data_IF_484447226650
#
_entry.id   IF_484447226650
#
_cell.length_a   1.000
_cell.length_b   1.000
_cell.length_c   1.000
_cell.angle_alpha   90.00
_cell.angle_beta   90.00
_cell.angle_gamma   90.00
#
_symmetry.space_group_name_H-M   'P 1'
#
loop_
_entity.id
_entity.type
_entity.pdbx_description
1 polymer ?
#
# COMPACT_ATOMS: atom_id res chain seq x y z
N UNK A 1 -2.99 18.27 3.02
CA UNK A 1 -3.91 18.48 2.18
C UNK A 1 -4.62 17.21 1.78
N UNK A 2 -4.60 15.92 2.61
CA UNK A 2 -4.58 14.78 2.41
C UNK A 2 -5.83 14.31 2.97
N UNK A 3 -6.06 15.54 4.34
CA UNK A 3 -7.17 14.79 5.11
C UNK A 3 -8.38 14.82 5.53
N UNK A 4 -9.21 15.41 3.86
CA UNK A 4 -10.69 15.25 3.62
C UNK A 4 -11.13 14.23 2.33
N UNK A 5 -11.49 13.12 2.97
CA UNK A 5 -12.57 12.40 1.85
C UNK A 5 -13.24 13.55 0.88
N UNK A 6 -13.02 13.20 -0.23
CA UNK A 6 -14.02 13.93 -1.46
C UNK A 6 -15.41 13.70 -1.09
N UNK A 7 -16.26 13.99 -0.78
CA UNK A 7 -17.72 14.17 -0.63
C UNK A 7 -17.97 13.65 -2.15
N UNK A 8 -17.60 12.96 -2.86
CA UNK A 8 -18.31 12.70 -3.59
C UNK A 8 -18.85 11.64 -4.20
N UNK A 9 -19.98 11.21 -4.72
CA UNK A 9 -20.97 9.95 -4.52
C UNK A 9 -19.91 8.50 -5.17
N UNK A 10 -18.97 8.94 -5.79
CA UNK A 10 -18.02 8.02 -5.95
C UNK A 10 -17.24 7.03 -4.69
N UNK A 11 -17.39 8.00 -3.80
CA UNK A 11 -16.35 7.74 -2.43
C UNK A 11 -16.69 6.42 -2.06
N UNK A 12 -17.44 5.92 -1.78
CA UNK A 12 -17.72 3.80 -1.82
C UNK A 12 -16.48 2.82 -1.99
N UNK A 13 -16.31 3.13 -3.43
CA UNK A 13 -15.00 2.42 -3.90
C UNK A 13 -13.92 2.68 -3.54
N UNK A 14 -13.57 4.16 -3.12
CA UNK A 14 -12.26 4.70 -2.39
C UNK A 14 -11.38 3.99 -1.46
N UNK A 15 -12.88 3.25 -0.40
CA UNK A 15 -12.60 2.40 0.75
C UNK A 15 -12.24 1.17 0.53
N UNK A 16 -12.14 0.70 -0.80
CA UNK A 16 -11.40 -0.89 -0.71
C UNK A 16 -10.30 -0.64 -2.14
N UNK A 17 -9.82 0.07 -2.25
CA UNK A 17 -8.98 0.41 -3.58
C UNK A 17 -7.46 1.42 -3.20
N UNK A 18 -7.39 0.96 -2.27
CA UNK A 18 -5.63 1.65 -1.70
C UNK A 18 -5.09 0.97 -1.91
N UNK A 19 -5.39 -0.49 -1.69
CA UNK A 19 -4.59 -1.70 -1.93
C UNK A 19 -5.04 -2.27 -3.08
N UNK A 20 -4.36 -2.71 -4.00
CA UNK A 20 -3.87 -3.47 -5.46
C UNK A 20 -3.50 -4.95 -5.10
N UNK A 21 -3.72 -6.26 -5.29
CA UNK A 21 -3.17 -7.44 -5.24
C UNK A 21 -2.72 -7.74 -6.58
N UNK A 22 -1.36 -7.83 -7.05
CA UNK A 22 -0.70 -8.14 -7.79
C UNK A 22 -1.27 -9.28 -9.05
N UNK A 23 -1.69 -10.25 -8.56
CA UNK A 23 -2.45 -11.72 -8.82
C UNK A 23 -3.78 -10.90 -9.40
N UNK A 24 -3.81 -9.95 -9.58
CA UNK A 24 -5.47 -9.96 -9.87
C UNK A 24 -5.40 -8.29 -10.52
N UNK A 25 -4.15 -7.43 -10.54
CA UNK A 25 -4.44 -6.28 -10.78
C UNK A 25 -4.85 -5.92 -12.32
N UNK A 26 -4.41 -6.91 -13.01
CA UNK A 26 -4.77 -6.91 -14.27
C UNK A 26 -6.62 -6.97 -14.77
N UNK A 27 -6.68 -7.58 -14.05
CA UNK A 27 -8.28 -8.25 -14.19
C UNK A 27 -9.70 -7.29 -13.58
N UNK A 28 -9.00 -7.09 -12.26
CA UNK A 28 -9.83 -5.74 -11.51
C UNK A 28 -10.53 -4.63 -12.16
N UNK A 29 -11.33 -4.23 -12.50
CA UNK A 29 -11.63 -3.08 -12.96
C UNK A 29 -11.24 -1.98 -12.36
N UNK A 30 -10.85 -1.56 -11.43
CA UNK A 30 -10.30 -0.68 -10.59
C UNK A 30 -9.29 -0.15 -11.27
N UNK A 31 -8.60 -1.65 -11.65
CA UNK A 31 -7.13 -1.45 -11.42
C UNK A 31 -6.61 -1.71 -12.83
N UNK A 32 -7.21 -2.51 -13.54
CA UNK A 32 -6.57 -3.15 -14.63
C UNK A 32 -6.38 -2.00 -15.70
N UNK A 33 -6.69 -1.02 -16.01
CA UNK A 33 -6.60 0.22 -16.73
C UNK A 33 -5.33 1.07 -16.61
N UNK A 34 -4.85 1.40 -15.91
CA UNK A 34 -3.95 1.59 -14.96
C UNK A 34 -3.03 0.95 -15.18
N UNK A 35 -3.43 -0.43 -14.62
CA UNK A 35 -2.12 -1.65 -15.33
C UNK A 35 -2.07 -1.74 -16.81
N UNK A 36 -2.77 -2.16 -17.92
CA UNK A 36 -2.50 -1.73 -18.71
C UNK A 36 -2.54 -0.48 -19.68
N UNK A 37 -1.60 0.06 -19.01
CA UNK A 37 -0.72 1.32 -19.41
C UNK A 37 0.94 1.92 -18.75
N UNK A 38 0.83 0.33 -17.90
CA UNK A 38 2.09 0.98 -17.07
C UNK A 38 1.98 2.10 -16.36
N UNK A 39 0.90 2.60 -15.76
CA UNK A 39 1.03 3.77 -14.66
C UNK A 39 1.24 3.34 -13.73
N UNK A 40 2.93 3.44 -13.30
CA UNK A 40 3.34 2.70 -11.97
C UNK A 40 4.07 4.54 -11.58
N UNK A 41 3.69 4.08 -10.55
CA UNK A 41 4.36 5.06 -9.01
C UNK A 41 5.10 4.69 -7.69
N UNK A 42 5.80 5.64 -7.09
CA UNK A 42 5.86 5.89 -5.80
C UNK A 42 5.55 6.32 -4.96
N UNK A 43 4.92 5.55 -3.88
CA UNK A 43 4.72 6.47 -2.93
C UNK A 43 5.71 6.41 -1.60
N UNK A 44 6.56 7.52 -1.10
CA UNK A 44 7.14 7.96 -0.08
C UNK A 44 6.86 7.84 1.14
N UNK A 45 7.26 6.98 2.40
CA UNK A 45 6.87 6.95 3.46
C UNK A 45 7.49 6.88 4.41
N UNK A 46 7.98 7.04 5.77
CA UNK A 46 8.03 6.56 6.84
C UNK A 46 7.47 5.42 7.82
N UNK A 47 6.35 5.27 7.78
CA UNK A 47 5.82 4.19 8.59
C UNK A 47 4.09 3.46 7.87
N UNK A 48 4.28 2.20 7.66
CA UNK A 48 3.04 2.18 7.54
C UNK A 48 2.24 1.04 8.68
N UNK A 49 0.72 1.08 8.89
CA UNK A 49 0.37 0.55 10.16
C UNK A 49 -0.57 -0.43 9.60
N UNK A 50 -0.58 -1.66 10.24
CA UNK A 50 -0.92 -3.04 10.10
C UNK A 50 -1.50 -3.39 11.29
N UNK A 51 -2.92 -4.33 11.24
CA UNK A 51 -3.31 -5.07 12.64
C UNK A 51 -2.16 -6.18 12.88
N UNK A 52 -2.01 -6.16 14.01
CA UNK A 52 -2.05 -7.23 14.63
C UNK A 52 -2.53 -7.86 15.77
N UNK A 53 -2.93 -9.32 15.58
CA UNK A 53 -3.98 -9.62 16.55
C UNK A 53 -3.16 -10.37 17.79
N UNK A 54 -3.69 -9.51 18.80
CA UNK A 54 -2.83 -10.31 20.79
C UNK A 54 -3.89 -10.77 20.89
N UNK A 55 -3.98 -11.70 21.84
CA UNK A 55 -5.57 -12.12 22.45
C UNK A 55 -6.97 -12.05 21.65
N UNK A 56 -6.48 -11.88 20.45
CA UNK A 56 -8.04 -12.48 19.69
C UNK A 56 -8.30 -10.86 19.90
N UNK A 57 -7.80 -9.84 19.73
CA UNK A 57 -7.96 -8.36 19.65
C UNK A 57 -6.91 -7.60 18.58
N UNK A 58 -7.19 -7.08 17.71
CA UNK A 58 -6.59 -6.01 16.82
C UNK A 58 -6.32 -5.21 17.47
N UNK A 59 -4.62 -5.39 17.31
CA UNK A 59 -3.66 -4.04 17.91
C UNK A 59 -2.95 -3.77 16.71
N UNK A 60 -3.23 -1.78 16.66
CA UNK A 60 -2.23 -1.17 15.34
C UNK A 60 -1.05 -1.05 15.64
N UNK A 61 -0.27 -1.94 14.79
CA UNK A 61 1.39 -1.82 14.85
C UNK A 61 1.71 -0.95 13.68
N UNK A 62 2.82 -0.31 13.80
CA UNK A 62 3.47 0.61 13.28
C UNK A 62 4.86 -0.24 12.49
N UNK A 63 5.27 -0.15 10.97
CA UNK A 63 6.42 -1.03 10.70
C UNK A 63 6.97 0.50 9.79
N UNK A 64 8.10 0.24 10.20
CA UNK A 64 8.80 1.80 9.80
C UNK A 64 10.62 0.18 9.53
N UNK A 65 11.48 1.51 9.02
CA UNK A 65 13.23 1.27 8.45
C UNK A 65 13.13 1.55 9.78
N UNK A 66 14.72 0.38 10.45
CA UNK A 66 15.47 0.30 11.33
C UNK A 66 16.37 1.50 11.52
N UNK A 67 16.99 2.44 10.40
CA UNK A 67 17.64 3.30 10.33
C UNK A 67 16.98 4.55 10.07
N UNK A 68 15.33 4.49 10.86
CA UNK A 68 14.42 6.00 10.53
C UNK A 68 14.32 6.48 9.49
N UNK A 69 15.05 5.65 8.43
CA UNK A 69 14.70 6.75 6.73
C UNK A 69 13.44 6.28 5.93
N UNK A 70 12.79 7.01 5.17
CA UNK A 70 11.75 6.84 4.82
C UNK A 70 12.28 5.59 3.53
N UNK A 71 10.93 4.84 3.62
CA UNK A 71 11.02 3.97 1.95
C UNK A 71 10.26 4.04 1.07
N UNK A 72 10.30 3.41 -0.32
CA UNK A 72 9.53 3.39 -1.15
C UNK A 72 8.98 2.69 -1.18
N UNK A 73 7.22 2.55 -1.97
CA UNK A 73 6.22 1.55 -1.81
C UNK A 73 5.71 1.63 -3.31
N UNK A 74 5.86 0.48 -4.05
CA UNK A 74 5.44 0.22 -5.52
C UNK A 74 3.52 0.44 -5.48
N UNK A 75 2.97 1.27 -6.60
CA UNK A 75 1.94 2.04 -6.70
C UNK A 75 1.31 1.94 -8.32
N UNK A 76 0.79 1.58 -8.54
CA UNK A 76 0.00 2.15 -9.81
C UNK A 76 -1.30 3.46 -9.64
N UNK A 77 -1.01 4.27 -10.60
CA UNK A 77 -2.13 5.26 -10.44
C UNK A 77 -2.91 5.71 -11.87
N UNK A 78 -4.20 6.37 -11.48
CA UNK A 78 -4.72 6.76 -12.45
C UNK A 78 -4.95 8.49 -12.60
N UNK A 79 -6.00 8.79 -13.47
CA UNK A 79 -5.98 9.67 -13.49
C UNK A 79 -7.37 10.18 -13.99
N UNK A 80 -8.14 11.13 -13.53
CA UNK A 80 -9.47 11.16 -13.60
C UNK A 80 -9.86 12.66 -13.99
N UNK A 81 -10.72 13.25 -14.82
CA UNK A 81 -11.38 14.41 -14.54
C UNK A 81 -12.83 14.79 -13.82
N UNK A 82 -12.81 15.56 -12.64
CA UNK A 82 -13.60 15.59 -11.69
C UNK A 82 -14.26 17.34 -11.52
N UNK A 83 -15.40 17.70 -11.50
CA UNK A 83 -15.31 18.93 -11.73
C UNK A 83 -14.49 20.13 -12.71
N UNK A 84 -14.47 19.71 -13.72
CA UNK A 84 -13.37 20.29 -14.68
C UNK A 84 -11.63 20.74 -13.96
N UNK A 85 -11.54 19.74 -13.11
CA UNK A 85 -10.44 19.13 -12.36
C UNK A 85 -9.38 18.21 -12.59
N UNK A 86 -8.72 18.05 -12.71
CA UNK A 86 -7.71 16.57 -13.08
C UNK A 86 -7.14 15.93 -11.61
N UNK A 87 -7.67 15.08 -11.06
CA UNK A 87 -7.55 14.13 -9.88
C UNK A 87 -6.79 13.04 -10.42
N UNK A 88 -5.50 12.85 -9.43
CA UNK A 88 -4.79 11.45 -9.68
C UNK A 88 -5.17 10.98 -8.56
N UNK A 89 -5.37 9.52 -8.64
CA UNK A 89 -5.80 8.07 -7.50
C UNK A 89 -4.47 7.31 -7.50
N UNK A 90 -4.12 6.77 -6.53
CA UNK A 90 -3.14 5.19 -6.39
C UNK A 90 -3.42 4.41 -5.56
N UNK A 91 -2.75 3.51 -5.54
CA UNK A 91 -3.56 1.98 -5.19
C UNK A 91 -1.80 1.24 -5.19
N UNK A 92 -1.42 1.41 -3.41
CA UNK A 92 -0.20 0.33 -3.25
C UNK A 92 -0.40 -1.37 -3.84
N UNK A 93 0.31 -1.72 -4.72
CA UNK A 93 0.27 -2.99 -4.89
C UNK A 93 0.85 -3.67 -3.53
N UNK A 94 0.51 -4.81 -3.37
CA UNK A 94 0.51 -6.02 -2.88
C UNK A 94 0.55 -7.64 -3.04
N UNK A 95 1.69 -8.15 -2.78
CA UNK A 95 1.52 -9.52 -2.59
C UNK A 95 1.15 -10.15 -1.31
N UNK A 96 1.55 -11.75 -1.79
CA UNK A 96 0.95 -12.56 -1.17
C UNK A 96 2.22 -12.45 0.22
N UNK A 97 2.10 -13.07 1.17
CA UNK A 97 2.62 -12.96 2.67
C UNK A 97 2.75 -13.73 3.96
N UNK A 98 1.92 -15.02 3.41
CA UNK A 98 1.99 -16.08 4.33
C UNK A 98 2.84 -16.76 5.29
N UNK A 99 3.97 -16.67 4.24
CA UNK A 99 5.44 -17.16 4.60
C UNK A 99 6.50 -16.67 4.56
N UNK A 100 6.29 -15.52 4.99
CA UNK A 100 6.93 -14.06 4.66
C UNK A 100 7.28 -13.94 6.60
N UNK A 101 8.85 -13.89 7.05
CA UNK A 101 8.82 -13.79 8.73
C UNK A 101 8.57 -12.93 9.11
N UNK A 102 8.43 -11.63 8.52
CA UNK A 102 7.73 -10.85 9.35
C UNK A 102 6.48 -10.04 9.27
N UNK A 103 6.02 -10.33 7.91
CA UNK A 103 4.92 -9.79 7.51
C UNK A 103 3.64 -10.65 7.93
N UNK A 104 4.02 -12.45 7.81
CA UNK A 104 2.96 -13.36 8.48
C UNK A 104 2.61 -13.14 9.96
N UNK A 105 3.19 -11.99 10.32
CA UNK A 105 2.41 -11.94 11.77
C UNK A 105 1.31 -10.55 12.18
N UNK A 106 0.94 -9.67 11.03
CA UNK A 106 -0.03 -9.16 10.57
C UNK A 106 -1.30 -9.87 9.99
N UNK A 107 -2.32 -8.99 10.22
CA UNK A 107 -3.49 -9.29 10.03
C UNK A 107 -4.26 -10.85 10.42
N UNK A 108 -5.49 -10.75 10.44
CA UNK A 108 -6.22 -11.95 10.79
C UNK A 108 -5.69 -13.09 11.16
N UNK A 109 -5.50 -14.03 12.01
CA UNK A 109 -4.99 -15.46 12.00
C UNK A 109 -5.25 -16.57 10.64
N UNK A 110 -6.98 -16.14 10.70
CA UNK A 110 -7.47 -16.81 9.69
C UNK A 110 -7.22 -16.48 7.88
N UNK A 111 -6.61 -15.10 7.96
CA UNK A 111 -7.03 -14.14 6.42
C UNK A 111 -5.58 -14.50 5.90
N UNK A 112 -5.52 -14.28 4.61
CA UNK A 112 -4.24 -14.26 3.79
C UNK A 112 -3.78 -12.96 4.39
N UNK A 113 -2.19 -13.55 4.50
CA UNK A 113 -1.37 -12.73 4.76
C UNK A 113 -0.87 -11.63 3.63
N UNK A 114 -0.74 -10.02 3.62
CA UNK A 114 -0.15 -9.17 2.93
C UNK A 114 0.88 -8.94 3.12
N UNK A 115 1.68 -8.39 2.12
CA UNK A 115 3.08 -7.25 2.17
C UNK A 115 2.69 -6.02 1.16
N UNK A 116 2.83 -5.08 1.26
CA UNK A 116 3.29 -4.27 0.41
C UNK A 116 4.53 -4.43 -0.70
N UNK A 117 4.85 -3.87 -1.37
CA UNK A 117 6.39 -3.97 -2.49
C UNK A 117 7.20 -3.04 -1.90
N UNK A 118 7.79 -2.95 -1.19
CA UNK A 118 8.80 -2.03 -0.85
C UNK A 118 10.33 -2.34 -1.97
N UNK A 119 10.21 -0.94 -2.98
CA UNK A 119 11.05 -0.82 -4.26
C UNK A 119 12.64 0.19 -3.39
N UNK A 120 13.92 -0.62 -3.51
CA UNK A 120 14.76 -0.52 -3.09
C UNK A 120 15.26 0.75 -4.12
N UNK A 121 16.27 1.77 -3.68
CA UNK A 121 16.73 3.06 -4.40
C UNK A 121 16.86 2.98 -5.79
N UNK A 122 17.55 1.78 -6.01
CA UNK A 122 18.60 1.62 -7.14
C UNK A 122 17.89 1.08 -8.02
N UNK A 123 16.60 0.71 -8.00
CA UNK A 123 15.41 0.46 -9.00
C UNK A 123 14.33 1.20 -9.18
N UNK A 124 14.25 2.37 -7.99
CA UNK A 124 13.15 3.35 -8.30
C UNK A 124 13.27 3.42 -9.41
N UNK A 125 14.16 4.51 -10.66
CA UNK A 125 13.74 4.52 -11.55
C UNK A 125 13.20 3.55 -12.73
N UNK A 126 13.94 2.28 -12.78
CA UNK A 126 13.65 1.12 -13.35
C UNK A 126 11.92 0.72 -13.18
N UNK A 127 11.55 0.74 -11.69
CA UNK A 127 10.25 0.77 -11.73
C UNK A 127 9.26 1.79 -12.50
N UNK A 128 9.49 2.87 -12.27
CA UNK A 128 9.12 3.77 -12.81
C UNK A 128 8.40 4.29 -14.54
N UNK A 129 9.74 3.28 -15.27
CA UNK A 129 10.07 3.13 -16.39
C UNK A 129 9.57 2.10 -16.91
N UNK A 130 9.50 0.85 -16.51
CA UNK A 130 9.06 -0.53 -16.83
C UNK A 130 7.74 -0.69 -17.50
N UNK A 131 8.00 -1.25 -18.74
CA UNK A 131 6.15 -1.69 -18.80
C UNK A 131 5.63 -3.34 -17.76
N UNK A 132 4.70 -2.99 -17.78
CA UNK A 132 3.52 -4.14 -17.26
C UNK A 132 3.81 -5.43 -17.33
N UNK A 133 4.67 -5.85 -18.20
CA UNK A 133 5.46 -7.27 -18.80
C UNK A 133 6.78 -7.48 -17.89
N UNK A 134 7.56 -6.52 -17.23
CA UNK A 134 8.45 -6.47 -16.88
C UNK A 134 8.09 -6.50 -14.95
N UNK A 135 6.91 -5.89 -15.08
CA UNK A 135 6.60 -5.19 -13.75
C UNK A 135 6.88 -6.79 -12.31
N UNK A 136 6.79 -8.14 -13.08
CA UNK A 136 6.85 -9.18 -11.64
C UNK A 136 8.18 -9.08 -10.98
N UNK A 137 9.29 -8.38 -11.80
CA UNK A 137 10.79 -8.53 -11.57
C UNK A 137 11.31 -7.41 -10.47
N UNK A 138 9.83 -6.86 -9.99
CA UNK A 138 10.48 -5.71 -9.11
C UNK A 138 8.99 -6.17 -7.90
N UNK A 139 8.65 -7.50 -7.81
CA UNK A 139 7.90 -7.79 -6.79
C UNK A 139 8.91 -8.04 -5.18
N UNK A 140 9.40 -7.10 -5.24
CA UNK A 140 10.30 -7.55 -3.85
C UNK A 140 9.48 -7.57 -2.76
N UNK A 141 10.05 -8.99 -1.71
CA UNK A 141 9.82 -8.82 -0.43
C UNK A 141 10.07 -7.78 0.56
N UNK A 142 9.30 -7.48 1.46
CA UNK A 142 10.08 -6.45 2.53
C UNK A 142 11.27 -7.09 3.39
N UNK A 143 12.19 -6.79 2.97
CA UNK A 143 13.40 -6.93 3.50
C UNK A 143 13.62 -7.50 5.18
N UNK A 144 13.59 -8.57 5.71
CA UNK A 144 13.23 -8.52 7.35
C UNK A 144 14.40 -7.59 8.25
N UNK A 145 15.42 -7.61 7.44
CA UNK A 145 16.69 -7.26 8.33
C UNK A 145 16.55 -5.92 8.48
N UNK A 146 15.99 -4.82 7.53
CA UNK A 146 15.79 -3.25 7.89
C UNK A 146 14.70 -3.18 8.26
N UNK A 147 13.40 -3.87 8.74
CA UNK A 147 12.21 -3.03 9.48
C UNK A 147 12.18 -3.82 10.64
N UNK A 148 11.46 -3.14 11.35
CA UNK A 148 11.21 -3.01 13.06
C UNK A 148 8.95 -2.97 12.96
N UNK A 149 8.80 -3.51 14.22
CA UNK A 149 7.51 -2.85 14.43
C UNK A 149 7.31 -2.87 15.73
N UNK A 150 6.62 -1.84 16.23
CA UNK A 150 5.92 -1.28 17.40
C UNK A 150 4.53 -1.55 17.44
N UNK A 151 4.10 -1.74 18.95
CA UNK A 151 2.14 -0.90 18.91
C UNK A 151 2.64 0.69 18.94
N UNK A 152 1.24 0.98 18.10
CA UNK A 152 1.26 1.97 17.75
C UNK A 152 -0.39 2.40 17.71
N UNK A 153 -1.14 2.96 19.25
CA UNK A 153 -2.42 2.94 19.34
C UNK A 153 -2.83 4.32 18.42
N UNK A 154 -3.98 4.33 17.95
CA UNK A 154 -4.81 5.35 17.35
C UNK A 154 -4.72 6.68 18.64
N UNK A 155 -4.42 7.93 18.67
CA UNK A 155 -4.54 8.77 19.11
C UNK A 155 -5.72 8.83 19.51
N UNK A 156 -6.19 8.67 21.13
CA UNK A 156 -7.53 9.21 21.53
C UNK A 156 -8.24 10.27 20.88
N UNK A 157 -9.32 10.07 20.26
CA UNK A 157 -10.38 11.38 19.59
C UNK A 157 -10.46 12.28 20.66
N UNK A 158 -10.06 13.64 20.54
CA UNK A 158 -10.28 14.56 21.88
C UNK A 158 -11.73 14.67 21.15
N UNK A 159 -13.01 14.71 22.69
CA UNK A 159 -13.79 14.78 22.66
C UNK A 159 -14.49 16.12 21.60
N UNK A 160 -15.36 16.60 21.06
CA UNK A 160 -15.39 17.62 20.53
C UNK A 160 -15.89 18.40 21.52
N UNK A 161 -15.15 19.79 21.64
CA UNK A 161 -15.36 20.88 22.29
C UNK A 161 -17.09 21.66 22.37
#
# INVERSE_FOLDING_TARGET
LWNKPLEIGLCNKAKYTYNARTETVDKKPSFRHAWAKSQFALIPVEKIYEPRYVNGKAERWGIYREDGLPFTVAAIYDSTVIDGQQVRSMSMLTINADNHPFMSQFHKPEDEKRSIIVIPEEYREDWLNCKKEEADQFFFEMPVAEFKSNYFPKPNKKPPA
#
